data_IF_337938723824
#
_entry.id   IF_337938723824
#
_cell.length_a   1.000
_cell.length_b   1.000
_cell.length_c   1.000
_cell.angle_alpha   90.00
_cell.angle_beta   90.00
_cell.angle_gamma   90.00
#
_symmetry.space_group_name_H-M   'P 1'
#
loop_
_entity.id
_entity.type
_entity.pdbx_description
1 polymer ?
#
# COMPACT_ATOMS: atom_id res chain seq x y z
N UNK A 1 -43.82 -15.04 -18.70
CA UNK A 1 -43.33 -14.12 -19.75
C UNK A 1 -44.59 -13.15 -19.95
N UNK A 2 -44.37 -11.79 -19.64
CA UNK A 2 -45.24 -10.85 -20.09
C UNK A 2 -45.61 -10.38 -21.60
N UNK A 3 -46.29 -11.45 -22.51
CA UNK A 3 -46.49 -11.33 -23.88
C UNK A 3 -47.51 -9.72 -23.95
N UNK A 4 -46.53 -8.87 -24.93
CA UNK A 4 -47.15 -7.87 -25.53
C UNK A 4 -47.62 -8.44 -27.00
N UNK A 5 -48.80 -7.50 -27.85
CA UNK A 5 -48.89 -8.45 -29.18
C UNK A 5 -47.87 -7.50 -30.38
N UNK A 6 -48.02 -8.65 -31.35
CA UNK A 6 -46.85 -8.83 -32.83
C UNK A 6 -46.70 -7.68 -33.01
N UNK A 7 -47.04 -6.29 -32.22
CA UNK A 7 -46.13 -4.82 -33.10
C UNK A 7 -45.67 -4.20 -31.99
N UNK A 8 -46.22 -4.70 -30.84
CA UNK A 8 -45.16 -4.08 -29.75
C UNK A 8 -44.03 -5.31 -28.52
N UNK A 9 -42.99 -4.79 -27.59
CA UNK A 9 -42.69 -5.36 -27.20
C UNK A 9 -42.32 -4.73 -25.52
N UNK A 10 -41.89 -5.60 -24.50
CA UNK A 10 -41.85 -5.09 -23.82
C UNK A 10 -40.48 -4.74 -22.93
N UNK A 11 -40.71 -3.24 -22.49
CA UNK A 11 -40.01 -2.41 -22.11
C UNK A 11 -40.50 -2.00 -20.52
N UNK A 12 -39.19 -2.52 -19.68
CA UNK A 12 -39.54 -2.04 -18.14
C UNK A 12 -41.07 -2.17 -17.71
N UNK A 13 -41.51 -3.40 -17.70
CA UNK A 13 -43.32 -4.08 -17.71
C UNK A 13 -44.04 -2.77 -18.36
N UNK A 14 -43.67 -2.11 -19.61
CA UNK A 14 -44.47 -1.67 -20.42
C UNK A 14 -44.06 -1.92 -21.76
N UNK A 15 -45.61 -2.00 -22.61
CA UNK A 15 -45.38 -2.32 -24.31
C UNK A 15 -45.12 -1.29 -24.43
N UNK A 16 -43.87 -0.59 -25.52
CA UNK A 16 -43.58 -0.06 -26.21
C UNK A 16 -43.49 -0.67 -27.84
N UNK A 17 -44.05 0.41 -28.39
CA UNK A 17 -43.65 -0.10 -30.54
C UNK A 17 -42.67 -0.76 -30.19
N UNK A 18 -42.25 -1.18 -31.75
CA UNK A 18 -41.01 -2.14 -31.55
C UNK A 18 -40.14 -0.82 -32.86
N UNK A 19 -39.34 -0.07 -32.70
CA UNK A 19 -38.60 0.86 -32.68
C UNK A 19 -38.44 1.96 -32.24
N UNK A 20 -38.99 1.82 -31.24
CA UNK A 20 -39.48 3.02 -29.84
C UNK A 20 -38.88 2.60 -28.82
N UNK A 21 -37.29 2.65 -28.54
CA UNK A 21 -36.59 2.66 -27.63
C UNK A 21 -36.49 4.29 -27.00
N UNK A 22 -37.37 4.33 -25.79
CA UNK A 22 -37.40 5.83 -25.18
C UNK A 22 -36.16 5.37 -24.77
N UNK A 23 -35.67 6.66 -24.68
CA UNK A 23 -33.75 7.43 -24.24
C UNK A 23 -33.52 6.85 -23.11
N UNK A 24 -32.78 6.06 -22.47
CA UNK A 24 -32.23 5.91 -21.60
C UNK A 24 -32.40 6.86 -21.05
N UNK A 25 -32.55 7.50 -19.81
CA UNK A 25 -32.16 8.59 -18.98
C UNK A 25 -31.21 8.23 -18.10
N UNK A 26 -29.73 8.73 -18.36
CA UNK A 26 -28.76 8.68 -17.74
C UNK A 26 -28.83 8.98 -16.17
N UNK A 27 -28.69 8.05 -15.11
CA UNK A 27 -28.66 8.00 -13.98
C UNK A 27 -27.86 8.59 -13.55
N UNK A 28 -28.47 9.91 -12.94
CA UNK A 28 -27.31 10.62 -11.75
C UNK A 28 -26.91 10.24 -10.64
N UNK A 29 -25.81 10.01 -10.48
CA UNK A 29 -25.13 10.05 -9.04
C UNK A 29 -25.70 10.13 -7.78
N UNK A 30 -26.15 9.71 -7.03
CA UNK A 30 -26.89 10.31 -5.63
C UNK A 30 -25.79 10.84 -4.52
N UNK A 31 -26.36 11.29 -4.12
CA UNK A 31 -25.42 11.95 -3.02
C UNK A 31 -24.55 11.08 -2.36
N UNK A 32 -23.36 11.80 -1.40
CA UNK A 32 -22.53 10.44 -0.87
C UNK A 32 -22.99 10.02 0.67
N UNK A 33 -23.05 9.18 1.18
CA UNK A 33 -23.40 8.82 2.26
C UNK A 33 -22.20 9.35 3.20
N UNK A 34 -22.77 9.21 4.15
CA UNK A 34 -21.90 9.62 5.71
C UNK A 34 -20.70 8.55 5.74
N UNK A 35 -19.09 9.10 6.05
CA UNK A 35 -17.89 8.70 5.71
C UNK A 35 -18.03 7.40 7.05
N UNK A 36 -17.98 6.08 6.74
CA UNK A 36 -17.80 5.42 7.83
C UNK A 36 -16.80 5.10 8.87
N UNK A 37 -16.45 4.75 9.91
CA UNK A 37 -15.24 4.56 11.00
C UNK A 37 -14.52 3.90 10.02
N UNK A 38 -13.10 5.05 11.05
CA UNK A 38 -12.25 4.76 10.25
C UNK A 38 -11.37 3.24 10.84
N UNK A 39 -10.71 2.23 9.82
CA UNK A 39 -10.44 0.99 10.17
C UNK A 39 -9.29 0.96 11.20
N UNK A 40 -8.97 2.09 11.40
CA UNK A 40 -7.46 2.21 12.49
C UNK A 40 -7.65 3.97 13.41
N UNK A 41 -7.22 3.63 14.69
CA UNK A 41 -7.40 5.44 15.03
C UNK A 41 -5.56 6.01 15.44
N UNK A 42 -4.63 5.30 14.55
CA UNK A 42 -3.69 5.85 14.43
C UNK A 42 -2.50 5.27 13.26
N UNK A 43 -1.77 5.74 12.49
CA UNK A 43 -0.79 4.87 11.85
C UNK A 43 -1.18 4.62 10.10
N UNK A 44 -2.27 5.82 10.09
CA UNK A 44 -3.05 5.64 8.78
C UNK A 44 -4.12 4.82 8.73
N UNK A 45 -5.69 5.08 8.67
CA UNK A 45 -6.65 4.29 8.93
C UNK A 45 -7.30 4.25 7.14
N UNK A 46 -8.41 3.80 7.06
CA UNK A 46 -9.19 3.88 5.68
C UNK A 46 -10.41 3.74 6.19
N UNK A 47 -11.33 4.72 5.30
CA UNK A 47 -13.13 4.70 6.04
C UNK A 47 -13.39 5.09 4.20
N UNK A 48 -14.63 4.39 4.00
CA UNK A 48 -15.37 4.47 2.92
C UNK A 48 -16.69 5.49 3.17
N UNK A 49 -17.00 6.01 1.96
CA UNK A 49 -18.46 6.14 1.87
C UNK A 49 -18.85 5.56 0.23
N UNK A 50 -20.39 5.38 0.34
CA UNK A 50 -21.27 4.88 -0.68
C UNK A 50 -21.83 6.01 -1.12
N UNK A 51 -22.51 6.18 -2.81
CA UNK A 51 -23.96 6.59 -3.10
C UNK A 51 -24.97 5.94 -4.15
N UNK A 52 -25.72 6.22 -4.04
CA UNK A 52 -26.59 5.78 -4.79
C UNK A 52 -26.40 5.61 -6.52
N UNK A 53 -26.21 4.76 -7.10
CA UNK A 53 -25.75 4.04 -8.70
C UNK A 53 -24.33 3.64 -7.99
N UNK A 54 -24.20 2.82 -6.49
CA UNK A 54 -22.95 1.91 -6.34
C UNK A 54 -21.53 2.36 -7.00
N UNK A 55 -20.49 4.13 -6.68
CA UNK A 55 -19.46 3.32 -6.50
C UNK A 55 -19.07 3.89 -4.81
N UNK A 56 -17.59 3.19 -4.63
CA UNK A 56 -17.01 3.76 -3.12
C UNK A 56 -16.62 4.69 -3.21
N UNK A 57 -15.87 5.11 -2.42
CA UNK A 57 -15.14 6.31 -2.29
C UNK A 57 -14.04 5.77 -1.25
N UNK A 58 -12.97 6.07 -0.97
CA UNK A 58 -11.75 5.64 -0.30
C UNK A 58 -11.47 6.72 0.38
N UNK A 59 -11.44 6.99 1.34
CA UNK A 59 -10.22 7.27 2.01
C UNK A 59 -9.52 7.93 2.92
N UNK A 60 -8.20 7.97 3.18
CA UNK A 60 -7.36 7.62 4.23
C UNK A 60 -7.79 8.66 5.77
N UNK A 61 -7.59 7.87 6.89
CA UNK A 61 -8.32 8.98 7.65
C UNK A 61 -6.54 9.95 8.08
N UNK A 62 -6.85 11.06 8.54
CA UNK A 62 -6.09 12.02 9.04
C UNK A 62 -6.13 11.31 10.43
N UNK A 63 -4.70 10.70 10.60
CA UNK A 63 -4.32 10.57 11.92
C UNK A 63 -2.86 10.42 12.31
N UNK A 64 -2.61 10.62 13.85
CA UNK A 64 -1.09 10.55 13.86
C UNK A 64 -0.45 8.99 14.04
N UNK A 65 0.63 9.29 13.50
CA UNK A 65 1.51 7.99 13.36
C UNK A 65 1.52 7.38 15.11
N UNK A 66 1.43 6.15 14.68
CA UNK A 66 1.70 5.20 15.81
C UNK A 66 2.19 5.40 16.86
N UNK A 67 2.17 5.11 17.98
CA UNK A 67 3.75 5.70 19.29
C UNK A 67 5.25 4.92 18.22
N UNK A 68 5.78 4.89 18.66
CA UNK A 68 6.84 4.25 18.10
C UNK A 68 7.43 2.78 18.94
N UNK A 69 7.34 1.77 18.53
CA UNK A 69 7.38 0.34 18.90
C UNK A 69 5.63 -0.47 18.80
N UNK A 70 4.91 0.74 18.05
CA UNK A 70 3.60 0.32 17.62
C UNK A 70 3.83 -0.85 17.00
N UNK A 71 3.10 -1.94 17.02
CA UNK A 71 2.79 -3.52 16.11
C UNK A 71 2.37 -3.31 15.30
N UNK A 72 2.77 -3.62 13.96
CA UNK A 72 2.29 -4.07 12.49
C UNK A 72 0.96 -4.43 12.78
N UNK A 73 -0.03 -3.69 12.04
CA UNK A 73 -1.18 -3.95 12.06
C UNK A 73 -1.53 -4.81 11.40
N UNK A 74 -0.87 -5.75 10.35
CA UNK A 74 -0.86 -7.50 9.74
C UNK A 74 -0.68 -7.97 10.92
N UNK A 75 0.48 -8.21 11.44
CA UNK A 75 1.25 -8.84 12.87
C UNK A 75 -0.38 -9.08 13.99
N UNK A 76 -1.09 -7.58 14.21
CA UNK A 76 -2.26 -7.81 14.97
C UNK A 76 -3.04 -9.18 14.51
N UNK A 77 -3.68 -9.06 13.18
CA UNK A 77 -4.19 -9.81 12.21
C UNK A 77 -3.91 -10.96 12.77
N UNK A 78 -2.79 -11.50 12.29
CA UNK A 78 -2.51 -12.46 12.40
C UNK A 78 -2.18 -13.56 13.65
N UNK A 79 -1.87 -12.47 15.11
CA UNK A 79 -2.36 -12.82 16.14
C UNK A 79 -3.66 -13.05 16.90
N UNK A 80 -4.33 -12.79 15.92
CA UNK A 80 -6.12 -12.73 16.58
C UNK A 80 -6.62 -14.96 16.23
N UNK A 81 -5.45 -15.14 15.25
CA UNK A 81 -5.34 -16.58 15.25
C UNK A 81 -4.08 -17.26 15.85
N UNK A 82 -3.79 -17.08 17.03
CA UNK A 82 -2.47 -17.30 18.25
C UNK A 82 -3.85 -18.28 18.60
N UNK A 83 -4.53 -18.16 19.05
CA UNK A 83 -5.89 -18.45 20.68
C UNK A 83 -7.00 -19.94 19.15
N UNK A 84 -6.45 -20.06 18.47
CA UNK A 84 -6.99 -21.04 16.91
C UNK A 84 -6.24 -22.24 16.71
N UNK A 85 -6.80 -23.79 16.84
CA UNK A 85 -5.69 -24.40 16.90
C UNK A 85 -5.66 -24.43 15.08
N UNK A 86 -4.70 -25.07 14.48
CA UNK A 86 -4.67 -25.21 13.67
C UNK A 86 -4.23 -26.70 13.52
N UNK A 87 -5.18 -27.63 12.95
CA UNK A 87 -4.33 -28.99 12.77
C UNK A 87 -4.21 -29.69 14.42
N UNK A 88 -4.98 -29.03 15.26
CA UNK A 88 -5.00 -29.77 16.39
C UNK A 88 -3.81 -28.87 17.31
N UNK A 89 -2.74 -27.94 16.74
CA UNK A 89 -1.91 -27.12 17.38
C UNK A 89 -1.96 -25.94 17.71
N UNK A 90 -1.56 -25.06 18.53
CA UNK A 90 -1.51 -23.37 18.71
C UNK A 90 -0.05 -23.03 17.73
N UNK A 91 0.13 -21.98 17.48
CA UNK A 91 0.82 -21.36 16.59
C UNK A 91 0.94 -19.93 17.30
N UNK A 92 2.19 -19.28 17.19
CA UNK A 92 2.57 -17.87 17.42
C UNK A 92 2.79 -17.55 15.46
N UNK A 93 1.58 -16.87 15.13
CA UNK A 93 1.23 -16.54 14.15
C UNK A 93 2.46 -15.01 13.38
N UNK A 94 2.85 -14.95 12.76
CA UNK A 94 3.71 -13.81 12.33
C UNK A 94 3.42 -13.25 10.86
N UNK A 95 3.40 -12.23 10.31
CA UNK A 95 2.85 -11.81 8.82
C UNK A 95 4.38 -12.56 7.63
N UNK A 96 3.58 -13.03 6.54
CA UNK A 96 4.07 -13.56 5.34
C UNK A 96 3.83 -12.66 4.38
N UNK A 97 4.89 -12.21 3.79
CA UNK A 97 5.13 -11.49 2.90
C UNK A 97 5.89 -12.06 1.37
N UNK A 98 6.18 -13.12 1.62
CA UNK A 98 6.82 -13.63 0.98
C UNK A 98 6.54 -14.27 -0.44
N UNK A 99 7.50 -14.54 -2.04
CA UNK A 99 7.32 -14.60 -3.24
C UNK A 99 5.58 -15.86 -3.42
N UNK A 100 4.83 -15.10 -3.86
CA UNK A 100 3.78 -16.19 -4.18
C UNK A 100 2.41 -16.30 -4.03
N UNK A 101 2.35 -15.11 -2.92
CA UNK A 101 0.98 -14.75 -1.87
C UNK A 101 0.49 -13.21 -2.33
N UNK A 102 -0.48 -13.24 -2.59
CA UNK A 102 -0.68 -11.78 -2.73
C UNK A 102 -0.84 -10.95 -1.66
N UNK A 103 -0.33 -9.79 -1.72
CA UNK A 103 -0.10 -8.71 -0.69
C UNK A 103 -0.89 -8.44 -0.24
N UNK A 104 -2.19 -8.23 -0.38
CA UNK A 104 -3.20 -7.83 0.00
C UNK A 104 -4.12 -9.28 0.83
N UNK A 105 -3.60 -10.33 0.21
CA UNK A 105 -4.24 -11.31 1.41
C UNK A 105 -3.65 -11.64 2.66
N UNK A 106 -4.17 -12.24 3.82
CA UNK A 106 -3.66 -12.30 5.14
C UNK A 106 -2.87 -13.74 4.83
N UNK A 107 -1.66 -13.85 4.71
CA UNK A 107 -0.87 -15.04 4.96
C UNK A 107 -0.26 -14.97 6.20
N UNK A 108 0.00 -16.23 7.06
CA UNK A 108 0.49 -16.10 8.59
C UNK A 108 1.65 -17.27 8.14
N UNK A 109 3.14 -16.62 8.74
CA UNK A 109 3.46 -17.96 9.28
C UNK A 109 3.64 -18.28 10.21
N UNK A 110 4.04 -19.61 10.65
CA UNK A 110 4.12 -20.85 11.94
C UNK A 110 5.68 -19.88 12.49
N UNK A 111 5.63 -19.32 13.79
CA UNK A 111 7.02 -18.67 14.45
C UNK A 111 7.58 -20.10 14.27
N UNK A 112 8.71 -20.09 14.33
CA UNK A 112 9.52 -21.48 14.56
C UNK A 112 9.11 -22.76 13.98
N UNK A 113 8.56 -22.29 13.04
CA UNK A 113 8.33 -23.69 11.92
C UNK A 113 8.44 -23.32 10.19
N UNK A 114 8.73 -23.67 8.93
CA UNK A 114 8.69 -23.73 7.25
C UNK A 114 7.64 -24.04 6.59
N UNK A 115 6.43 -23.40 7.47
CA UNK A 115 5.02 -23.06 6.65
C UNK A 115 4.43 -21.88 7.13
N UNK A 116 3.66 -21.50 6.43
CA UNK A 116 2.53 -20.16 6.32
C UNK A 116 1.36 -21.07 5.89
N UNK A 117 0.07 -19.76 6.44
CA UNK A 117 -1.07 -20.42 5.63
C UNK A 117 -1.86 -18.87 5.72
N UNK A 118 -2.73 -19.47 4.06
CA UNK A 118 -3.81 -18.12 3.97
C UNK A 118 -4.91 -17.83 5.01
N UNK A 119 -4.96 -17.45 5.97
CA UNK A 119 -5.96 -16.79 6.84
C UNK A 119 -7.25 -15.75 6.82
N UNK A 120 -6.72 -15.38 5.61
CA UNK A 120 -7.93 -14.60 5.10
C UNK A 120 -7.59 -14.30 3.68
N UNK A 121 -8.49 -14.12 2.32
CA UNK A 121 -8.66 -13.86 1.08
C UNK A 121 -7.96 -12.05 1.08
N UNK A 122 -8.39 -11.39 2.02
CA UNK A 122 -7.75 -10.06 2.29
C UNK A 122 -7.53 -9.81 3.50
N UNK A 123 -6.22 -8.51 3.83
CA UNK A 123 -6.67 -8.02 5.05
C UNK A 123 -7.49 -6.77 5.56
N UNK A 124 -7.58 -6.44 6.50
CA UNK A 124 -8.01 -5.01 6.61
C UNK A 124 -8.18 -3.80 5.98
N UNK A 125 -8.64 -2.95 5.57
CA UNK A 125 -8.56 -1.94 5.17
C UNK A 125 -7.34 -1.30 5.44
N UNK A 126 -6.66 -0.08 4.72
CA UNK A 126 -5.84 0.57 5.32
C UNK A 126 -4.45 -0.33 6.11
N UNK A 127 -4.72 -1.90 5.47
CA UNK A 127 -3.22 -2.26 6.35
C UNK A 127 -2.06 -2.26 5.22
N UNK A 128 -0.47 -2.01 5.40
CA UNK A 128 0.24 -1.43 4.39
C UNK A 128 0.32 -2.72 3.36
N UNK A 129 0.64 -2.49 2.44
CA UNK A 129 0.76 -3.83 0.99
C UNK A 129 2.51 -4.38 1.36
N UNK A 130 3.38 -3.78 1.98
CA UNK A 130 4.66 -3.76 1.53
C UNK A 130 5.58 -2.71 3.29
N UNK A 131 6.44 -3.34 3.50
CA UNK A 131 7.07 -2.57 4.46
C UNK A 131 7.56 -1.58 4.18
N UNK A 132 8.01 -1.18 2.67
CA UNK A 132 8.83 0.14 2.39
C UNK A 132 7.63 0.95 1.56
N UNK A 133 6.82 0.82 1.57
CA UNK A 133 6.00 1.98 1.04
C UNK A 133 4.40 2.18 1.61
N UNK A 134 3.96 3.08 1.51
CA UNK A 134 2.74 4.33 2.02
C UNK A 134 1.64 3.41 0.96
N UNK A 135 1.64 2.82 0.31
CA UNK A 135 0.60 1.82 -0.16
C UNK A 135 0.18 1.01 0.96
N UNK A 136 -1.24 1.22 0.71
CA UNK A 136 -2.13 0.34 1.51
C UNK A 136 -3.20 -0.55 0.93
N UNK A 137 -3.28 -1.59 1.42
CA UNK A 137 -4.45 -2.86 0.59
C UNK A 137 -6.19 -2.26 1.31
N UNK A 138 -6.79 -2.31 0.02
CA UNK A 138 -7.96 -1.41 -0.02
C UNK A 138 -9.41 -2.47 -0.74
N UNK A 139 -10.15 -2.96 -0.44
CA UNK A 139 -10.88 -3.82 -1.40
C UNK A 139 -10.24 -5.18 -1.44
N UNK A 140 -8.82 -5.50 -1.20
CA UNK A 140 -8.16 -6.88 -1.12
C UNK A 140 -7.26 -6.13 -2.31
N UNK A 141 -6.78 -5.23 -2.80
CA UNK A 141 -5.70 -4.78 -3.66
C UNK A 141 -5.10 -3.64 -3.03
N UNK A 142 -3.95 -3.83 -3.57
CA UNK A 142 -3.42 -2.73 -3.33
C UNK A 142 -3.01 -1.44 -3.78
N UNK A 143 -3.60 0.11 -3.02
CA UNK A 143 -3.82 1.17 -3.48
C UNK A 143 -2.14 1.75 -3.51
N UNK A 144 -2.12 2.27 -4.36
CA UNK A 144 -0.92 3.62 -4.33
C UNK A 144 -1.23 4.87 -2.97
N UNK A 145 -0.40 5.17 -2.32
CA UNK A 145 -0.28 6.28 -1.13
C UNK A 145 0.12 7.38 -1.96
N UNK A 146 0.37 8.77 -2.03
CA UNK A 146 1.34 9.58 -2.20
C UNK A 146 1.75 9.94 -0.15
N UNK A 147 3.16 10.87 -0.56
CA UNK A 147 3.75 11.28 0.87
C UNK A 147 2.59 11.84 1.49
N UNK A 148 1.63 13.05 0.99
CA UNK A 148 0.75 13.61 1.37
C UNK A 148 -0.81 12.80 2.17
N UNK A 149 -0.20 11.44 2.37
CA UNK A 149 -1.21 10.41 2.51
C UNK A 149 -2.54 10.19 2.06
N UNK A 150 -2.82 10.71 0.86
CA UNK A 150 -3.84 10.68 -0.08
C UNK A 150 -3.65 9.49 -1.04
N UNK A 151 -4.81 8.69 -1.24
CA UNK A 151 -4.88 7.43 -1.95
C UNK A 151 -5.01 8.06 -3.26
N UNK A 152 -4.19 7.14 -4.49
CA UNK A 152 -3.80 7.73 -5.07
C UNK A 152 -3.23 9.19 -5.90
N UNK A 153 -2.96 9.88 -5.21
CA UNK A 153 -1.75 11.33 -5.09
C UNK A 153 -0.36 10.87 -5.46
N UNK A 154 -0.37 10.97 -6.89
CA UNK A 154 1.42 11.39 -7.77
C UNK A 154 2.30 12.41 -6.84
N UNK A 155 1.94 12.96 -5.92
CA UNK A 155 2.92 13.89 -4.76
C UNK A 155 3.64 12.85 -4.21
N UNK A 156 4.68 13.01 -4.11
CA UNK A 156 5.99 12.26 -3.84
C UNK A 156 7.34 13.39 -2.86
N UNK A 157 7.92 12.36 -2.36
CA UNK A 157 8.61 13.55 -1.62
C UNK A 157 10.11 13.71 -2.59
N UNK A 158 10.86 15.47 -2.43
CA UNK A 158 11.38 15.90 -2.57
C UNK A 158 13.11 15.05 -2.06
N UNK A 159 14.19 15.54 -2.73
CA UNK A 159 15.23 15.00 -1.83
C UNK A 159 16.08 15.33 -0.77
N UNK A 160 14.85 16.19 0.13
CA UNK A 160 14.67 16.16 1.02
C UNK A 160 13.89 15.51 2.18
N UNK A 161 13.66 14.70 1.62
CA UNK A 161 12.32 13.71 2.09
C UNK A 161 10.98 14.71 2.43
N UNK A 162 10.90 16.07 1.99
CA UNK A 162 9.72 16.53 2.53
C UNK A 162 8.97 16.50 1.11
N UNK A 163 7.46 16.05 1.29
CA UNK A 163 6.22 15.89 0.52
C UNK A 163 6.25 17.29 -0.41
N UNK A 164 6.15 17.07 -1.37
CA UNK A 164 5.96 18.40 -2.56
C UNK A 164 6.84 19.13 -2.43
N UNK A 165 7.89 19.32 -2.06
CA UNK A 165 9.04 19.92 -1.57
C UNK A 165 9.70 20.22 -2.87
N UNK A 166 10.54 21.21 -2.80
CA UNK A 166 11.28 21.82 -3.99
C UNK A 166 12.89 21.08 -3.93
N UNK A 167 13.15 20.92 -2.67
CA UNK A 167 14.96 20.24 -2.85
C UNK A 167 15.69 21.20 -1.90
N UNK A 168 15.08 22.52 -1.86
CA UNK A 168 16.12 24.00 -0.97
C UNK A 168 15.84 23.62 0.27
N UNK A 169 15.16 22.63 1.00
CA UNK A 169 15.75 22.60 2.44
C UNK A 169 16.23 21.71 3.32
N UNK A 170 17.16 21.28 2.32
CA UNK A 170 18.86 20.13 2.83
C UNK A 170 19.45 20.42 1.69
N UNK A 171 20.48 20.68 2.12
CA UNK A 171 21.80 19.76 1.54
C UNK A 171 22.57 18.92 1.42
N UNK A 172 23.07 18.53 -0.13
CA UNK A 172 23.88 16.94 -0.12
C UNK A 172 25.48 17.38 0.39
N UNK A 173 25.82 16.82 1.08
CA UNK A 173 27.45 16.72 1.26
C UNK A 173 27.66 15.56 0.92
N UNK A 174 28.49 15.19 0.37
CA UNK A 174 29.62 14.38 0.01
C UNK A 174 30.84 14.47 0.83
N UNK A 175 31.01 12.73 1.61
CA UNK A 175 32.37 12.42 2.40
C UNK A 175 33.21 10.84 1.85
N UNK A 176 34.08 11.31 2.21
CA UNK A 176 34.79 9.34 2.21
C UNK A 176 35.23 8.77 3.79
N UNK A 177 34.62 7.89 3.95
CA UNK A 177 34.69 7.41 5.14
C UNK A 177 35.82 6.75 4.88
N UNK A 178 37.26 6.84 5.76
CA UNK A 178 38.43 6.08 5.68
C UNK A 178 38.52 5.37 6.95
N UNK A 179 37.65 4.35 7.53
CA UNK A 179 37.99 3.68 8.68
C UNK A 179 38.50 2.37 8.18
N UNK A 180 39.82 2.23 8.42
CA UNK A 180 40.68 1.25 8.00
C UNK A 180 40.28 0.35 9.21
N UNK A 181 39.62 -1.04 9.06
CA UNK A 181 39.23 -1.84 9.78
C UNK A 181 40.44 -2.83 9.48
N UNK A 182 40.80 -3.52 10.67
CA UNK A 182 42.30 -4.44 11.05
C UNK A 182 41.88 -5.57 10.50
N UNK A 183 42.65 -5.67 9.64
CA UNK A 183 43.14 -7.20 8.66
C UNK A 183 41.91 -8.41 8.70
N UNK A 184 41.50 -8.96 7.98
CA UNK A 184 41.04 -10.18 7.52
C UNK A 184 39.89 -10.57 6.13
N UNK A 185 40.70 -9.87 4.95
CA UNK A 185 40.33 -11.01 4.10
C UNK A 185 38.81 -10.76 3.19
N UNK A 186 39.10 -9.59 2.50
CA UNK A 186 38.54 -10.26 0.83
C UNK A 186 38.74 -8.82 -0.04
N UNK A 187 39.38 -8.52 -1.17
CA UNK A 187 38.80 -7.15 -1.76
C UNK A 187 38.10 -6.65 -1.68
N UNK A 188 38.27 -5.31 -1.25
CA UNK A 188 37.40 -3.84 -0.82
C UNK A 188 38.39 -3.15 -1.92
N UNK A 189 38.12 -2.76 -3.11
CA UNK A 189 37.74 -1.74 -4.08
C UNK A 189 36.59 -1.04 -4.00
N UNK A 190 35.98 -0.63 -3.09
CA UNK A 190 34.72 0.02 -3.32
C UNK A 190 34.67 0.55 -1.72
N UNK A 191 35.57 1.96 -1.62
CA UNK A 191 35.08 3.07 -0.45
C UNK A 191 33.97 3.41 -0.61
N UNK A 192 32.63 3.36 0.65
CA UNK A 192 31.44 3.58 0.55
C UNK A 192 31.60 5.22 0.49
N UNK A 193 31.37 6.09 -0.75
CA UNK A 193 30.71 7.14 -0.67
C UNK A 193 29.45 7.10 0.23
N UNK A 194 29.26 7.67 1.36
CA UNK A 194 28.11 7.99 1.97
C UNK A 194 27.67 9.54 1.59
N UNK A 195 26.61 9.73 0.90
CA UNK A 195 25.58 10.80 1.01
C UNK A 195 24.89 11.14 2.27
N UNK A 196 25.69 12.02 2.61
CA UNK A 196 25.16 12.38 3.89
C UNK A 196 24.15 13.73 3.87
N UNK A 197 22.48 13.77 3.60
CA UNK A 197 21.27 14.66 3.46
C UNK A 197 21.59 15.42 5.24
N UNK A 198 22.15 16.15 5.18
CA UNK A 198 21.90 17.39 6.37
C UNK A 198 20.85 18.35 5.82
N UNK A 199 19.80 17.68 6.85
CA UNK A 199 18.21 18.81 6.86
C UNK A 199 18.79 18.96 9.03
N UNK A 200 17.98 19.97 8.86
CA UNK A 200 17.83 20.70 10.30
C UNK A 200 16.63 19.92 11.24
N UNK A 201 15.85 18.74 10.46
CA UNK A 201 14.96 18.08 10.61
C UNK A 201 14.82 16.44 10.52
N UNK A 202 16.01 15.89 10.01
CA UNK A 202 16.69 14.35 9.52
C UNK A 202 17.79 14.08 9.36
N UNK A 203 18.12 13.15 10.66
CA UNK A 203 19.88 12.32 10.34
C UNK A 203 19.33 11.08 9.96
N UNK A 204 18.91 11.02 8.31
CA UNK A 204 18.37 9.47 8.14
C UNK A 204 19.60 9.14 6.45
N UNK A 205 20.98 8.33 7.18
CA UNK A 205 21.48 7.68 6.15
C UNK A 205 20.94 6.86 5.02
N UNK A 206 21.25 7.12 3.84
CA UNK A 206 21.00 6.23 2.86
C UNK A 206 22.92 5.73 2.24
N UNK A 207 22.98 4.62 2.54
CA UNK A 207 24.05 4.04 1.76
C UNK A 207 23.75 3.65 0.46
N UNK A 208 24.42 4.48 -0.52
CA UNK A 208 23.96 4.36 -1.60
C UNK A 208 25.57 3.60 -2.55
N UNK A 209 25.56 2.26 -2.38
CA UNK A 209 26.50 1.76 -3.21
C UNK A 209 26.75 2.42 -4.77
N UNK A 210 27.55 3.54 -4.96
CA UNK A 210 27.86 3.90 -6.49
C UNK A 210 29.20 3.20 -7.09
N UNK A 211 28.72 2.50 -8.01
CA UNK A 211 30.43 1.60 -9.01
C UNK A 211 31.16 2.48 -9.22
N UNK A 212 32.36 2.39 -9.44
CA UNK A 212 33.35 3.25 -9.77
C UNK A 212 33.50 3.48 -10.95
N UNK A 213 33.97 4.56 -11.64
CA UNK A 213 34.06 5.49 -12.66
C UNK A 213 34.78 4.27 -14.08
N UNK A 214 35.11 2.92 -13.45
CA UNK A 214 35.35 2.27 -14.38
C UNK A 214 34.31 1.49 -15.23
N UNK A 215 33.27 1.55 -14.17
CA UNK A 215 32.19 0.71 -15.13
C UNK A 215 30.92 1.56 -15.98
N UNK A 216 31.32 2.47 -16.29
CA UNK A 216 30.94 3.44 -17.10
C UNK A 216 30.99 3.34 -18.77
N UNK A 217 32.12 2.32 -18.45
CA UNK A 217 32.51 1.80 -20.06
C UNK A 217 31.90 0.88 -20.29
N UNK A 218 30.65 0.14 -20.05
CA UNK A 218 30.63 -0.82 -20.16
C UNK A 218 28.69 -1.03 -21.15
N UNK A 219 28.11 0.66 -20.82
CA UNK A 219 26.53 0.71 -21.54
C UNK A 219 27.09 1.29 -22.32
N UNK A 220 28.04 1.00 -23.33
CA UNK A 220 27.17 1.64 -24.66
C UNK A 220 27.51 0.80 -26.04
N UNK A 221 26.80 -0.16 -26.42
CA UNK A 221 25.92 -0.43 -27.29
C UNK A 221 24.68 -0.10 -27.93
#
# INVERSE_FOLDING_TARGET
MSVCKHTTWCFKRVCVAYGTRPEGVDGGWGLWSAWGECSRTCGGGVSSSVRHCDKEFVHLCPMQECPAGSRDFREIQCSDFDSTPFRGKFYTWKPYRGGGVKSCSLNCLAEGYNFYTERAPAVVDGTPCRDDSLDVCVNGECKHVGCDRVLGSDVREDRCRICGGDGSSCISVEGVFNDSLPEGGRNQNASPVILLLSSSKSSQFRQSLIPTLEQQEAFTI
#
